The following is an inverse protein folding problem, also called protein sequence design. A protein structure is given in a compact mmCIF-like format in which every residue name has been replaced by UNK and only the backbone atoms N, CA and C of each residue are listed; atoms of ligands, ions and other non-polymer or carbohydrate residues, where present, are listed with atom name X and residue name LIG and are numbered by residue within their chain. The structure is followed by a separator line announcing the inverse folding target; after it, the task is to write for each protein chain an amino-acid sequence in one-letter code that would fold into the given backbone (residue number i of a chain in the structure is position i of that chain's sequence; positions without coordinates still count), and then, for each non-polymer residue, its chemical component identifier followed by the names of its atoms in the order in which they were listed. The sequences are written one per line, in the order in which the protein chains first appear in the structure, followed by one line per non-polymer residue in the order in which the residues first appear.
data_IF_544681778028
#
_entry.id   IF_544681778028
#
_cell.length_a   1.000
_cell.length_b   1.000
_cell.length_c   1.000
_cell.angle_alpha   90.00
_cell.angle_beta   90.00
_cell.angle_gamma   90.00
#
_symmetry.space_group_name_H-M   'P 1'
#
loop_
_entity.id
_entity.type
_entity.pdbx_description
1 polymer ?
#
# COMPACT_ATOMS: atom_id res chain seq x y z
N UNK A 1 -9.48 6.37 -9.24
CA UNK A 1 -10.91 5.69 -9.59
C UNK A 1 -11.84 5.59 -8.01
N UNK A 2 -13.15 6.26 -7.94
CA UNK A 2 -12.98 6.21 -6.32
C UNK A 2 -14.32 5.59 -6.45
N UNK A 3 -14.96 4.72 -7.83
CA UNK A 3 -16.13 4.33 -7.49
C UNK A 3 -16.47 2.93 -6.41
N UNK A 4 -15.67 2.50 -5.71
CA UNK A 4 -15.47 1.53 -4.43
C UNK A 4 -15.21 2.65 -2.66
N UNK A 5 -14.92 3.72 -3.47
CA UNK A 5 -14.57 4.41 -1.74
C UNK A 5 -15.52 5.00 -1.12
N UNK A 6 -15.92 5.18 0.00
CA UNK A 6 -16.60 5.91 0.64
C UNK A 6 -16.25 6.25 2.15
N UNK A 7 -16.78 7.29 2.43
CA UNK A 7 -16.91 7.79 3.95
C UNK A 7 -16.78 6.21 4.86
N UNK A 8 -16.12 6.33 6.20
CA UNK A 8 -16.66 5.29 7.00
C UNK A 8 -16.91 5.99 8.09
N UNK A 9 -18.22 6.37 8.70
CA UNK A 9 -18.78 6.39 10.09
C UNK A 9 -18.03 5.38 10.97
N UNK A 10 -18.33 5.47 12.07
CA UNK A 10 -17.47 4.41 13.24
C UNK A 10 -18.43 3.49 13.04
N UNK A 11 -19.71 3.62 13.00
CA UNK A 11 -20.75 2.31 13.04
C UNK A 11 -21.40 1.57 12.32
N UNK A 12 -20.73 1.75 11.12
CA UNK A 12 -21.16 1.29 9.51
C UNK A 12 -20.03 0.42 9.11
N UNK A 13 -20.42 -1.32 9.05
CA UNK A 13 -19.89 -2.34 8.51
C UNK A 13 -20.45 -2.21 7.08
N UNK A 14 -19.71 -2.89 6.51
CA UNK A 14 -19.84 -2.70 4.99
C UNK A 14 -19.67 -4.22 4.38
N UNK A 15 -20.63 -5.33 3.54
CA UNK A 15 -20.85 -6.27 3.34
C UNK A 15 -20.79 -6.15 1.23
N UNK A 16 -19.45 -5.65 0.82
CA UNK A 16 -19.51 -5.19 -0.59
C UNK A 16 -18.88 -6.60 -1.32
N UNK A 17 -19.08 -7.33 -2.23
CA UNK A 17 -17.50 -8.34 -3.11
C UNK A 17 -17.60 -7.57 -4.11
N UNK A 18 -16.41 -6.32 -4.50
CA UNK A 18 -16.34 -6.04 -5.61
C UNK A 18 -14.92 -5.53 -5.52
N UNK A 19 -14.10 -5.78 -6.04
CA UNK A 19 -12.70 -5.65 -6.49
C UNK A 19 -11.88 -6.65 -7.05
N UNK A 20 -10.97 -6.09 -7.94
CA UNK A 20 -10.06 -7.55 -8.96
C UNK A 20 -9.36 -8.11 -7.25
N UNK A 21 -9.76 -9.54 -7.60
CA UNK A 21 -9.32 -10.51 -6.39
C UNK A 21 -8.12 -10.63 -6.09
N UNK A 22 -6.86 -10.15 -7.10
CA UNK A 22 -5.41 -10.15 -6.82
C UNK A 22 -5.17 -8.79 -6.10
N UNK A 23 -5.99 -8.09 -5.91
CA UNK A 23 -5.55 -6.83 -4.81
C UNK A 23 -5.90 -7.54 -3.32
N UNK A 24 -6.84 -8.37 -3.21
CA UNK A 24 -7.21 -8.22 -2.05
C UNK A 24 -6.48 -9.14 -0.76
N UNK A 25 -6.43 -9.42 0.39
CA UNK A 25 -5.78 -9.44 1.49
C UNK A 25 -6.24 -10.93 2.27
N UNK A 26 -5.26 -12.21 2.50
CA UNK A 26 -6.13 -13.30 2.85
C UNK A 26 -7.26 -13.47 3.68
N UNK A 27 -7.53 -12.20 4.98
CA UNK A 27 -8.59 -11.93 5.41
C UNK A 27 -9.77 -11.79 5.01
N UNK A 28 -9.67 -11.42 3.55
CA UNK A 28 -10.83 -10.91 3.18
C UNK A 28 -11.86 -12.09 1.88
N UNK A 29 -11.13 -13.41 2.21
CA UNK A 29 -11.64 -14.53 1.41
C UNK A 29 -12.21 -15.48 2.63
N UNK A 30 -11.81 -15.14 3.95
CA UNK A 30 -12.39 -16.09 4.81
C UNK A 30 -13.25 -15.29 5.77
N UNK A 31 -14.12 -15.94 5.90
CA UNK A 31 -15.66 -15.74 7.31
C UNK A 31 -14.95 -14.89 8.39
N UNK A 32 -13.99 -14.54 8.54
CA UNK A 32 -13.63 -13.24 9.65
C UNK A 32 -14.11 -12.10 9.65
N UNK A 33 -14.71 -11.59 8.37
CA UNK A 33 -15.36 -10.13 8.32
C UNK A 33 -16.20 -10.30 9.14
N UNK A 34 -16.97 -11.31 9.74
CA UNK A 34 -18.12 -11.07 10.46
C UNK A 34 -17.31 -10.79 11.98
N UNK A 35 -16.20 -11.17 12.60
CA UNK A 35 -15.36 -10.96 13.70
C UNK A 35 -14.45 -9.68 14.17
N UNK A 36 -13.90 -8.83 13.27
CA UNK A 36 -13.07 -7.59 13.46
C UNK A 36 -14.09 -6.51 14.02
N UNK A 37 -13.67 -6.43 15.26
CA UNK A 37 -14.39 -4.86 15.78
C UNK A 37 -12.86 -4.37 15.70
N UNK A 38 -13.33 -3.12 15.10
CA UNK A 38 -12.61 -2.20 14.54
C UNK A 38 -11.52 -2.53 13.86
N UNK A 39 -11.49 -1.41 12.37
CA UNK A 39 -10.70 -0.94 11.21
C UNK A 39 -10.11 -1.86 9.88
N UNK A 40 -10.57 -1.66 8.80
CA UNK A 40 -10.90 -1.84 7.55
C UNK A 40 -9.77 -1.43 6.46
N UNK A 41 -8.56 -0.47 7.55
CA UNK A 41 -7.41 0.37 7.01
C UNK A 41 -6.51 -0.24 6.20
N UNK A 42 -5.85 -1.49 7.48
CA UNK A 42 -5.58 -2.69 7.01
C UNK A 42 -5.31 -3.08 5.71
N UNK A 43 -6.41 -3.32 5.72
CA UNK A 43 -6.85 -3.97 3.82
C UNK A 43 -6.34 -3.30 2.17
N UNK A 44 -6.10 -2.15 2.61
CA UNK A 44 -5.24 -1.02 1.64
C UNK A 44 -4.35 -0.78 2.06
N UNK A 45 -3.58 -1.55 3.10
CA UNK A 45 -2.05 -1.35 2.78
C UNK A 45 -1.54 -2.68 2.21
N UNK A 46 -2.42 -3.82 1.96
CA UNK A 46 -1.85 -5.14 1.47
C UNK A 46 -2.19 -4.66 0.32
N UNK A 47 -3.06 -3.98 -0.22
CA UNK A 47 -3.19 -3.73 -1.92
C UNK A 47 -1.94 -2.78 -1.94
N UNK A 48 -1.39 -1.42 -1.10
CA UNK A 48 -0.74 -0.82 -1.42
C UNK A 48 0.68 -2.02 -1.91
N UNK A 49 0.80 -3.03 -0.87
CA UNK A 49 1.71 -3.84 -1.10
C UNK A 49 2.07 -4.46 -2.73
N UNK A 50 0.91 -5.16 -2.83
CA UNK A 50 0.47 -5.84 -3.91
C UNK A 50 1.19 -4.55 -5.27
N UNK A 51 0.55 -3.43 -5.37
CA UNK A 51 0.62 -2.76 -6.25
C UNK A 51 2.36 -2.20 -6.65
N UNK A 52 2.65 -1.64 -5.29
CA UNK A 52 4.26 -1.96 -5.06
C UNK A 52 5.09 -2.58 -5.84
N UNK A 53 4.62 -4.27 -5.37
CA UNK A 53 5.34 -5.52 -5.86
C UNK A 53 4.95 -5.45 -7.22
N UNK A 54 3.43 -4.96 -8.16
CA UNK A 54 3.63 -5.04 -9.37
C UNK A 54 3.89 -3.95 -10.63
N UNK A 55 4.09 -2.71 -9.44
CA UNK A 55 5.20 -2.23 -10.03
C UNK A 55 6.88 -1.97 -10.17
N UNK A 56 7.31 -2.74 -9.46
CA UNK A 56 8.54 -3.10 -9.74
C UNK A 56 8.93 -4.53 -10.29
N UNK A 57 7.93 -5.29 -10.64
CA UNK A 57 8.12 -6.84 -11.04
C UNK A 57 7.23 -7.10 -12.65
N UNK A 58 6.70 -5.96 -12.79
CA UNK A 58 5.46 -6.19 -13.49
C UNK A 58 4.14 -7.32 -13.65
N UNK A 59 4.59 -7.93 -12.65
CA UNK A 59 3.23 -9.35 -12.26
C UNK A 59 2.94 -9.54 -10.95
N UNK A 60 1.85 -9.99 -10.76
CA UNK A 60 1.21 -10.33 -9.56
C UNK A 60 1.72 -11.24 -8.16
N UNK A 61 1.89 -10.57 -7.27
CA UNK A 61 2.78 -11.96 -6.10
C UNK A 61 1.94 -13.16 -5.95
N UNK A 62 1.00 -12.85 -6.13
CA UNK A 62 -0.61 -14.28 -5.98
C UNK A 62 -0.91 -14.95 -7.15
N UNK A 63 -1.53 -15.73 -7.33
CA UNK A 63 -2.56 -16.29 -8.15
C UNK A 63 -3.83 -16.48 -7.79
N UNK A 64 -5.08 -15.68 -8.01
CA UNK A 64 -6.07 -15.64 -8.20
C UNK A 64 -7.01 -16.63 -7.77
N UNK A 65 -6.82 -17.30 -9.08
CA UNK A 65 -7.24 -18.89 -8.94
C UNK A 65 -6.12 -20.33 -8.08
N UNK A 66 -5.65 -19.72 -7.36
CA UNK A 66 -4.92 -20.68 -6.77
C UNK A 66 -5.11 -20.69 -5.19
N UNK A 67 -5.56 -21.61 -3.90
CA UNK A 67 -5.27 -21.01 -2.77
C UNK A 67 -4.43 -20.55 -2.05
N UNK A 68 -4.51 -19.41 -1.72
CA UNK A 68 -3.73 -18.32 -1.09
C UNK A 68 -2.91 -18.68 -0.03
N UNK A 69 -3.27 -19.47 0.83
CA UNK A 69 -2.45 -20.24 2.40
C UNK A 69 -1.23 -20.56 1.41
N UNK A 70 -0.82 -21.51 1.03
CA UNK A 70 -0.01 -21.94 0.40
C UNK A 70 1.29 -20.96 -0.35
N UNK A 71 1.04 -19.85 -0.67
CA UNK A 71 1.39 -18.71 -1.46
C UNK A 71 2.03 -17.68 -0.12
N UNK A 72 0.61 -17.45 0.54
CA UNK A 72 1.38 -17.08 2.15
C UNK A 72 2.78 -17.68 2.83
N UNK A 73 2.73 -18.49 2.95
CA UNK A 73 4.44 -19.48 3.52
C UNK A 73 5.12 -19.24 2.36
N UNK A 74 5.07 -18.94 1.16
CA UNK A 74 5.65 -18.83 0.12
C UNK A 74 6.10 -16.98 -0.24
N UNK A 75 5.60 -16.19 0.72
CA UNK A 75 6.08 -14.81 0.14
C UNK A 75 7.68 -14.60 0.51
N UNK A 76 8.20 -15.27 1.30
CA UNK A 76 9.78 -14.67 1.20
C UNK A 76 9.93 -15.11 -0.01
N UNK A 77 9.90 -16.30 -0.82
CA UNK A 77 10.30 -16.72 -2.12
C UNK A 77 10.33 -15.70 -3.10
N UNK A 78 9.38 -14.61 -3.36
CA UNK A 78 8.69 -13.51 -4.22
C UNK A 78 10.26 -13.27 -4.38
N UNK A 79 10.84 -12.42 -3.31
CA UNK A 79 12.01 -11.66 -3.32
C UNK A 79 13.19 -12.50 -3.48
N UNK A 80 13.09 -13.37 -3.58
CA UNK A 80 14.57 -14.18 -4.58
C UNK A 80 14.60 -14.09 -5.98
N UNK A 81 13.54 -13.09 -6.24
CA UNK A 81 14.02 -12.92 -8.11
C UNK A 81 14.89 -12.08 -7.83
N UNK A 82 15.95 -12.20 -9.51
CA UNK A 82 16.83 -11.68 -10.09
C UNK A 82 16.49 -10.06 -10.23
N UNK A 83 14.96 -9.81 -10.21
CA UNK A 83 14.64 -7.89 -10.63
C UNK A 83 14.51 -7.86 -9.01
N UNK A 84 14.91 -8.02 -7.75
CA UNK A 84 14.99 -7.85 -6.50
C UNK A 84 16.21 -7.57 -6.56
N UNK A 85 17.11 -7.99 -6.92
CA UNK A 85 18.99 -7.66 -6.65
C UNK A 85 18.86 -6.39 -7.43
N UNK A 86 18.31 -5.89 -7.87
CA UNK A 86 17.96 -4.55 -8.55
C UNK A 86 17.65 -3.54 -7.20
N UNK A 87 16.77 -4.13 -6.42
CA UNK A 87 15.71 -3.26 -5.43
C UNK A 87 16.53 -3.19 -3.95
N UNK A 88 16.37 -2.27 -3.15
CA UNK A 88 16.88 -1.75 -2.22
C UNK A 88 16.64 -2.38 -1.20
N UNK A 89 17.34 -2.95 -0.25
CA UNK A 89 16.77 -3.57 0.92
C UNK A 89 15.75 -3.17 1.63
N UNK A 90 15.33 -1.27 1.52
CA UNK A 90 14.81 -0.55 2.64
C UNK A 90 13.22 -0.97 1.44
N UNK A 91 13.14 -1.33 0.06
CA UNK A 91 12.23 -1.52 -0.27
C UNK A 91 11.67 -2.77 -0.58
N UNK A 92 12.77 -3.70 -0.17
CA UNK A 92 12.04 -5.53 0.02
C UNK A 92 11.90 -5.49 1.47
N UNK A 93 11.91 -4.60 2.79
CA UNK A 93 11.97 -4.55 4.14
C UNK A 93 10.21 -3.93 4.17
N UNK A 94 9.99 -2.74 3.59
CA UNK A 94 8.75 -2.41 3.28
C UNK A 94 7.64 -3.60 3.00
N UNK A 95 7.86 -3.90 2.06
CA UNK A 95 7.31 -5.25 0.91
C UNK A 95 7.19 -5.93 2.02
N UNK A 96 7.70 -7.21 2.41
CA UNK A 96 8.11 -8.23 2.78
C UNK A 96 7.72 -8.27 4.59
N UNK A 97 8.34 -7.17 5.07
CA UNK A 97 7.84 -7.47 6.89
C UNK A 97 6.93 -6.54 7.10
N UNK A 98 6.32 -5.84 6.54
CA UNK A 98 5.62 -4.67 6.37
C UNK A 98 3.75 -4.48 5.85
N UNK A 99 4.06 -4.58 4.55
CA UNK A 99 2.71 -5.02 3.69
C UNK A 99 1.97 -6.12 3.20
N UNK A 100 3.20 -6.87 3.01
CA UNK A 100 2.63 -8.00 2.55
C UNK A 100 2.87 -8.93 3.45
N UNK A 101 2.52 -8.73 4.66
CA UNK A 101 1.89 -9.38 6.17
C UNK A 101 0.82 -9.89 6.02
N UNK A 102 0.49 -11.50 6.20
CA UNK A 102 -1.11 -12.33 5.94
C UNK A 102 -1.17 -12.09 7.43
N UNK A 103 -0.87 -11.80 8.94
CA UNK A 103 -1.66 -10.82 9.87
C UNK A 103 -1.90 -9.55 10.15
N UNK A 104 -2.92 -9.16 9.46
CA UNK A 104 -3.73 -7.93 9.84
C UNK A 104 -3.19 -7.07 11.37
N UNK A 105 -2.97 -7.79 12.05
CA UNK A 105 -2.90 -7.13 13.63
C UNK A 105 -1.33 -6.30 13.14
N UNK A 106 -0.43 -7.30 12.67
CA UNK A 106 0.98 -6.65 12.49
C UNK A 106 1.25 -6.06 11.08
N UNK A 107 0.30 -5.73 10.80
CA UNK A 107 0.74 -4.98 9.15
C UNK A 107 0.85 -3.70 9.40
N UNK A 108 1.33 -2.68 8.83
CA UNK A 108 2.04 -1.13 9.31
C UNK A 108 1.46 -0.63 8.30
N UNK A 109 0.75 0.27 9.19
CA UNK A 109 -0.44 1.66 8.92
C UNK A 109 0.38 2.39 8.19
N UNK A 110 -0.47 3.15 7.73
CA UNK A 110 -0.09 4.38 6.74
C UNK A 110 0.76 5.38 7.45
N UNK A 111 0.32 5.71 8.54
CA UNK A 111 1.27 6.92 9.01
C UNK A 111 2.83 6.37 9.52
N UNK A 112 2.81 5.06 10.12
CA UNK A 112 4.32 3.90 9.97
C UNK A 112 4.90 4.11 8.60
N UNK A 113 4.34 3.76 7.57
CA UNK A 113 5.04 3.77 6.32
C UNK A 113 5.89 5.17 5.57
N UNK A 114 5.18 6.20 5.86
CA UNK A 114 5.22 7.41 6.07
C UNK A 114 6.93 7.34 6.75
N UNK A 115 7.07 7.34 7.73
CA UNK A 115 7.98 7.02 8.41
C UNK A 115 9.15 5.54 8.40
N UNK A 116 9.06 5.44 7.37
CA UNK A 116 9.36 4.29 6.92
C UNK A 116 11.09 4.64 6.20
N UNK A 117 11.82 3.97 6.62
CA UNK A 117 13.08 4.79 5.70
C UNK A 117 13.11 4.85 4.47
N UNK A 118 12.72 4.17 3.36
CA UNK A 118 12.59 4.30 2.51
C UNK A 118 12.07 5.42 1.93
N UNK A 119 10.67 5.55 2.43
CA UNK A 119 10.13 7.23 2.34
C UNK A 119 11.17 8.40 3.06
N UNK A 120 11.66 8.04 4.34
CA UNK A 120 12.67 8.97 5.03
C UNK A 120 14.22 9.24 4.45
N UNK A 121 14.45 8.56 3.23
CA UNK A 121 16.15 8.67 2.78
C UNK A 121 15.73 8.65 1.18
N UNK A 122 14.43 8.80 0.76
CA UNK A 122 14.22 8.44 -1.11
C UNK A 122 15.09 10.64 -0.92
N UNK A 123 15.82 10.78 -2.14
CA UNK A 123 16.12 11.40 -3.12
C UNK A 123 14.72 12.63 -3.56
N UNK A 124 14.79 13.99 -3.18
CA UNK A 124 13.43 14.82 -3.40
C UNK A 124 12.49 14.11 -4.19
N UNK A 125 11.20 13.42 -3.06
CA UNK A 125 10.34 13.17 -4.21
C UNK A 125 9.87 13.99 -5.10
N UNK A 126 9.93 15.16 -5.42
CA UNK A 126 9.40 16.10 -5.73
C UNK A 126 10.13 16.41 -7.30
N UNK A 127 11.75 15.91 -7.27
CA UNK A 127 12.41 16.40 -8.63
C UNK A 127 11.96 14.61 -9.03
N UNK A 128 11.48 13.48 -8.48
CA UNK A 128 11.81 12.70 -9.21
C UNK A 128 10.14 12.37 -9.83
N UNK A 129 9.10 12.94 -9.70
CA UNK A 129 7.87 13.29 -9.79
C UNK A 129 8.27 14.54 -10.84
N UNK A 130 8.82 15.48 -10.75
CA UNK A 130 8.97 16.39 -12.00
C UNK A 130 9.76 15.54 -13.26
N UNK A 131 10.73 15.26 -12.91
CA UNK A 131 11.04 14.23 -14.03
C UNK A 131 10.46 13.26 -14.85
N UNK A 132 9.57 12.75 -14.00
CA UNK A 132 8.51 11.85 -14.81
C UNK A 132 7.28 12.70 -15.64
N UNK A 133 7.25 13.88 -15.24
CA UNK A 133 6.03 14.90 -15.86
C UNK A 133 7.12 15.31 -17.30
N UNK A 134 8.11 15.60 -16.46
CA UNK A 134 8.82 16.01 -17.91
C UNK A 134 8.67 14.81 -19.29
N UNK A 135 9.26 13.77 -19.03
CA UNK A 135 9.38 12.68 -19.15
C UNK A 135 8.00 12.47 -20.05
N UNK A 136 6.86 12.49 -19.55
CA UNK A 136 5.72 12.22 -20.08
C UNK A 136 4.43 13.30 -20.89
N UNK A 137 5.45 14.72 -21.26
CA UNK A 137 5.08 15.37 -21.47
C UNK A 137 4.13 16.52 -20.52
N UNK A 138 3.52 15.53 -19.50
CA UNK A 138 1.89 16.02 -18.33
C UNK A 138 2.38 16.45 -17.31
N UNK A 139 1.65 17.48 -16.47
CA UNK A 139 2.10 17.94 -15.30
C UNK A 139 0.66 17.62 -14.15
N UNK A 140 0.97 16.35 -13.25
CA UNK A 140 -0.19 16.07 -12.71
C UNK A 140 0.30 15.94 -11.01
N UNK A 141 1.17 15.37 -10.95
CA UNK A 141 1.92 14.96 -9.73
C UNK A 141 2.54 16.07 -8.91
N UNK A 142 3.24 16.98 -9.44
CA UNK A 142 3.74 18.22 -9.37
C UNK A 142 2.88 19.31 -8.50
N UNK A 143 1.19 19.62 -9.07
CA UNK A 143 0.55 20.48 -9.35
C UNK A 143 -0.20 20.59 -7.52
N UNK A 144 0.12 20.17 -6.66
CA UNK A 144 0.08 19.90 -4.92
C UNK A 144 1.07 20.30 -4.60
N UNK A 145 2.59 20.32 -4.85
CA UNK A 145 3.66 20.56 -4.34
C UNK A 145 3.92 22.24 -4.33
N UNK A 146 3.15 22.85 -5.12
CA UNK A 146 3.27 24.93 -6.00
C UNK A 146 2.39 24.91 -5.04
N UNK A 147 1.27 24.51 -4.53
CA UNK A 147 0.14 25.16 -3.65
C UNK A 147 0.57 25.75 -2.16
N UNK A 148 1.50 24.90 -1.80
CA UNK A 148 2.32 24.89 -0.53
C UNK A 148 3.61 25.27 -0.50
N UNK A 149 3.95 26.70 -0.33
CA UNK A 149 4.78 27.77 -0.37
C UNK A 149 6.15 27.64 0.00
N UNK A 150 6.37 26.39 0.95
CA UNK A 150 7.63 25.95 1.56
C UNK A 150 7.47 24.44 1.81
N UNK A 151 8.59 24.52 1.15
CA UNK A 151 9.09 22.39 1.56
C UNK A 151 7.97 21.59 1.95
N UNK A 152 7.41 20.71 1.50
CA UNK A 152 6.42 19.88 1.79
C UNK A 152 6.54 18.33 2.08
N UNK A 153 6.27 18.73 3.76
CA UNK A 153 5.98 18.05 4.88
C UNK A 153 4.63 17.54 3.97
N UNK A 154 4.59 16.43 4.00
CA UNK A 154 3.19 15.73 3.52
C UNK A 154 2.36 16.06 4.74
N UNK A 155 1.17 16.63 4.43
CA UNK A 155 0.45 17.45 5.83
C UNK A 155 -0.58 15.87 5.95
N UNK A 156 0.29 14.93 7.30
CA UNK A 156 -0.30 13.92 7.65
C UNK A 156 -1.84 14.66 8.07
N UNK A 157 -3.12 14.03 8.08
CA UNK A 157 -4.10 14.02 8.83
C UNK A 157 -3.67 14.17 10.32
N UNK A 158 -3.92 15.16 10.72
CA UNK A 158 -3.94 15.58 11.85
C UNK A 158 -5.16 14.74 12.86
N UNK A 159 -4.27 13.81 13.56
CA UNK A 159 -5.09 12.94 14.57
C UNK A 159 -6.07 14.02 15.06
N UNK A 160 -7.32 14.11 14.97
CA UNK A 160 -8.80 14.46 15.11
C UNK A 160 -8.78 13.90 16.71
N UNK A 161 -7.81 13.93 17.81
CA UNK A 161 -8.32 13.72 19.05
C UNK A 161 -9.56 14.09 19.14
N UNK A 162 -10.26 13.61 19.41
CA UNK A 162 -11.89 14.30 19.96
C UNK A 162 -12.27 13.22 21.21
N UNK A 163 -12.36 13.56 22.54
CA UNK A 163 -12.66 13.88 23.30
C UNK A 163 -13.78 12.65 24.07
#
# INVERSE_FOLDING_TARGET
DFGYARTIHEHSLRYTKVGTTAYAPPEVSLDQWRRAKGYNKTVDMWAIGVIIFVSITGYFPFNEDMDIQPQLENIPELFQNEIFSHVTEKVKDLLRCRLLVPDAGHRMHAAGVIYHDWFQTSPNLLASCRQLEECLEKKWLTLFFEETDSNPIIPFATVEESD
#
